data_IF_736993660762
#
_entry.id   IF_736993660762
#
_cell.length_a   1.000
_cell.length_b   1.000
_cell.length_c   1.000
_cell.angle_alpha   90.00
_cell.angle_beta   90.00
_cell.angle_gamma   90.00
#
_symmetry.space_group_name_H-M   'P 1'
#
loop_
_entity.id
_entity.type
_entity.pdbx_description
1 polymer ?
#
# COMPACT_ATOMS: atom_id res chain seq x y z
N UNK A 1 -4.55 -20.73 14.87
CA UNK A 1 -4.51 -20.07 15.91
C UNK A 1 -4.54 -18.05 15.80
N UNK A 2 -5.32 -17.84 16.41
CA UNK A 2 -5.34 -15.91 15.99
C UNK A 2 -4.37 -15.41 16.46
N UNK A 3 -3.69 -14.55 15.37
CA UNK A 3 -3.09 -13.69 15.30
C UNK A 3 -3.43 -12.41 16.47
N UNK A 4 -2.24 -11.95 17.35
CA UNK A 4 -2.51 -11.03 18.31
C UNK A 4 -2.47 -9.91 17.93
N UNK A 5 -3.64 -9.06 18.10
CA UNK A 5 -3.60 -7.64 17.88
C UNK A 5 -3.37 -6.42 18.73
N UNK A 6 -2.44 -5.69 18.12
CA UNK A 6 -1.56 -4.33 19.13
C UNK A 6 -2.22 -3.50 18.94
N UNK A 7 -2.79 -2.53 20.01
CA UNK A 7 -3.61 -1.66 20.46
C UNK A 7 -2.74 -0.41 20.49
N UNK A 8 -3.02 1.42 20.76
CA UNK A 8 -2.35 1.78 21.39
C UNK A 8 -2.02 2.05 22.47
N UNK A 9 -2.99 1.85 23.36
CA UNK A 9 -2.65 0.81 24.75
C UNK A 9 -1.14 0.00 24.99
N UNK A 10 -1.00 -1.04 24.16
CA UNK A 10 0.34 -1.63 24.26
C UNK A 10 1.21 -2.06 23.66
N UNK A 11 1.53 -0.49 22.86
CA UNK A 11 2.70 0.16 22.42
C UNK A 11 3.01 1.25 22.98
N UNK A 12 4.31 1.45 23.47
CA UNK A 12 5.13 2.49 23.76
C UNK A 12 5.73 3.00 22.55
N UNK A 13 5.96 4.56 22.84
CA UNK A 13 6.79 4.85 22.08
C UNK A 13 8.48 5.60 22.93
N UNK A 14 8.67 4.75 23.44
CA UNK A 14 10.27 4.76 24.29
C UNK A 14 11.66 4.95 22.92
N UNK A 15 10.70 4.12 22.31
CA UNK A 15 11.91 3.51 20.89
C UNK A 15 12.32 4.50 19.93
N UNK A 16 11.37 5.60 19.68
CA UNK A 16 11.23 6.74 18.81
C UNK A 16 11.95 7.96 19.67
N UNK A 17 11.91 7.96 20.70
CA UNK A 17 12.22 9.53 22.08
C UNK A 17 13.66 9.99 21.29
N UNK A 18 13.54 11.01 21.34
CA UNK A 18 15.08 11.51 20.90
C UNK A 18 15.67 11.02 19.77
N UNK A 19 15.10 10.55 18.58
CA UNK A 19 15.55 9.54 17.79
C UNK A 19 15.05 10.74 16.10
N UNK A 20 15.94 10.73 15.36
CA UNK A 20 15.81 11.54 14.06
C UNK A 20 14.97 10.73 13.02
N UNK A 21 13.96 11.31 12.68
CA UNK A 21 13.28 9.98 11.77
C UNK A 21 13.84 10.64 10.22
N UNK A 22 14.09 10.05 9.42
CA UNK A 22 14.58 10.45 8.31
C UNK A 22 13.46 9.42 7.02
N UNK A 23 12.77 10.60 6.50
CA UNK A 23 12.27 9.59 5.12
C UNK A 23 12.36 9.79 3.78
N UNK A 24 13.25 8.45 3.15
CA UNK A 24 13.83 8.96 1.68
C UNK A 24 12.58 8.71 0.92
N UNK A 25 12.29 9.73 0.23
CA UNK A 25 11.07 10.06 -0.89
C UNK A 25 10.06 10.73 -0.29
N UNK A 26 8.82 11.05 -1.20
CA UNK A 26 7.77 12.52 -0.54
C UNK A 26 7.10 11.69 -1.68
N UNK A 27 6.47 10.63 -1.86
CA UNK A 27 5.11 10.52 -2.66
C UNK A 27 4.29 9.71 -1.74
N UNK A 28 2.95 8.82 -2.01
CA UNK A 28 1.99 8.46 -0.92
C UNK A 28 2.62 8.12 0.14
N UNK A 29 2.75 7.32 0.40
CA UNK A 29 3.58 6.36 1.47
C UNK A 29 4.42 7.60 2.53
N UNK A 30 5.27 8.03 1.46
CA UNK A 30 6.29 9.41 2.49
C UNK A 30 5.76 10.76 3.14
N UNK A 31 4.91 10.91 2.15
CA UNK A 31 4.19 12.04 2.76
C UNK A 31 3.36 11.63 3.98
N UNK A 32 2.56 10.58 4.20
CA UNK A 32 1.88 10.52 5.18
C UNK A 32 2.84 9.89 6.39
N UNK A 33 3.80 9.24 5.89
CA UNK A 33 4.54 8.82 7.65
C UNK A 33 5.09 10.24 8.32
N UNK A 34 6.01 11.05 7.13
CA UNK A 34 6.40 12.07 7.41
C UNK A 34 5.31 13.07 7.64
N UNK A 35 4.34 13.49 7.81
CA UNK A 35 3.45 14.80 8.62
C UNK A 35 2.89 13.87 9.59
N UNK A 36 2.70 12.66 9.23
CA UNK A 36 2.01 11.70 10.94
C UNK A 36 2.76 11.67 11.89
N UNK A 37 4.55 11.39 11.77
CA UNK A 37 5.36 11.44 12.86
C UNK A 37 5.88 12.75 13.34
N UNK A 38 5.75 13.94 12.49
CA UNK A 38 5.95 15.04 12.97
C UNK A 38 4.35 15.80 13.67
N UNK A 39 3.00 15.27 13.55
CA UNK A 39 2.17 15.01 13.85
C UNK A 39 2.32 15.01 15.66
N UNK A 40 2.43 14.18 15.76
CA UNK A 40 3.10 13.20 17.00
C UNK A 40 4.39 13.61 17.52
N UNK A 41 4.48 14.55 17.36
CA UNK A 41 5.80 15.13 17.91
C UNK A 41 7.08 14.68 17.80
N UNK A 42 7.39 13.59 16.79
CA UNK A 42 9.01 13.20 16.12
C UNK A 42 9.78 14.34 15.30
N UNK A 43 11.22 13.67 15.49
CA UNK A 43 11.98 14.43 14.66
C UNK A 43 12.19 14.47 13.36
N UNK A 44 11.29 15.03 12.18
CA UNK A 44 11.48 14.06 10.72
C UNK A 44 12.17 15.23 10.24
N UNK A 45 12.80 14.24 9.56
CA UNK A 45 13.62 15.24 7.69
C UNK A 45 13.02 14.14 6.97
N UNK A 46 13.18 14.86 5.43
CA UNK A 46 12.87 14.32 3.97
C UNK A 46 14.20 14.23 3.19
N UNK A 47 14.63 13.26 3.13
CA UNK A 47 15.58 13.26 1.88
C UNK A 47 15.11 13.00 0.10
N UNK A 48 14.92 14.06 -0.45
CA UNK A 48 15.04 13.81 -1.66
C UNK A 48 16.21 14.62 -3.16
N UNK A 49 16.29 14.42 -4.00
CA UNK A 49 16.95 13.92 -5.09
C UNK A 49 16.52 16.28 -5.13
N UNK A 50 17.99 16.54 -5.79
CA UNK A 50 17.98 17.88 -5.66
C UNK A 50 17.02 18.58 -6.66
N UNK A 51 16.93 17.88 -7.90
CA UNK A 51 15.78 18.09 -9.45
C UNK A 51 14.34 17.14 -8.56
N UNK A 52 14.25 17.25 -7.61
CA UNK A 52 12.73 16.28 -7.03
C UNK A 52 11.70 17.44 -7.18
N UNK A 53 10.73 17.49 -8.06
CA UNK A 53 9.40 18.29 -7.99
C UNK A 53 8.96 18.12 -6.48
N UNK A 54 9.05 17.29 -6.02
CA UNK A 54 8.43 17.22 -4.55
C UNK A 54 8.96 18.40 -3.40
N UNK A 55 10.13 18.63 -3.40
CA UNK A 55 10.78 19.77 -2.95
C UNK A 55 9.90 20.70 -2.18
N UNK A 56 9.50 21.09 -3.23
CA UNK A 56 8.24 22.21 -2.78
C UNK A 56 7.11 21.82 -1.95
N UNK A 57 6.72 20.72 -1.63
CA UNK A 57 5.23 20.28 -1.66
C UNK A 57 6.12 20.10 0.25
N UNK A 58 7.09 19.12 0.21
CA UNK A 58 7.15 19.10 1.62
C UNK A 58 7.70 20.38 1.94
N UNK A 59 8.72 21.14 1.72
CA UNK A 59 8.71 22.29 2.46
C UNK A 59 7.62 23.62 2.81
N UNK A 60 6.60 23.18 2.16
CA UNK A 60 4.99 24.17 2.40
C UNK A 60 4.30 23.02 3.82
N UNK A 61 4.65 22.21 3.68
CA UNK A 61 4.65 21.49 4.99
C UNK A 61 5.75 21.77 6.16
N UNK A 62 6.16 22.52 5.80
CA UNK A 62 7.40 22.80 6.94
C UNK A 62 8.22 21.56 7.46
N UNK A 63 8.76 20.38 6.59
CA UNK A 63 9.16 19.74 6.99
C UNK A 63 10.67 20.39 6.29
N UNK A 64 11.91 19.39 7.14
CA UNK A 64 13.37 20.04 6.77
C UNK A 64 13.60 19.31 5.19
N UNK A 65 14.05 19.51 4.09
CA UNK A 65 14.17 18.64 3.14
C UNK A 65 16.38 18.72 2.74
N UNK A 66 16.58 17.89 2.81
CA UNK A 66 18.29 17.64 2.51
C UNK A 66 18.33 16.52 1.78
N UNK A 67 19.73 16.70 1.03
CA UNK A 67 20.20 15.56 -0.11
C UNK A 67 20.16 14.70 0.80
N UNK A 68 20.21 13.27 -0.24
CA UNK A 68 19.81 12.39 0.82
C UNK A 68 21.03 11.06 1.11
N UNK A 69 21.82 11.64 0.71
CA UNK A 69 23.05 11.67 1.68
C UNK A 69 23.34 11.60 2.72
N UNK A 70 22.80 13.46 3.34
CA UNK A 70 22.75 14.42 4.64
C UNK A 70 21.83 13.74 5.21
N UNK A 71 21.02 12.90 4.53
CA UNK A 71 19.23 12.76 5.44
C UNK A 71 19.80 11.23 6.11
N UNK A 72 20.03 10.37 5.73
CA UNK A 72 21.03 9.04 6.12
C UNK A 72 22.06 8.90 7.15
N UNK A 73 23.12 10.38 6.75
CA UNK A 73 23.79 10.26 8.22
C UNK A 73 23.43 11.00 9.21
N UNK A 74 22.54 11.68 8.87
CA UNK A 74 22.10 12.58 10.34
C UNK A 74 20.78 11.66 11.18
N UNK A 75 19.90 10.93 10.28
CA UNK A 75 19.03 9.97 10.60
C UNK A 75 19.14 9.10 11.98
N UNK A 76 18.53 8.58 12.74
CA UNK A 76 18.56 7.20 13.74
C UNK A 76 17.92 6.10 12.58
N UNK A 77 16.93 6.48 12.21
CA UNK A 77 15.75 5.45 11.76
C UNK A 77 15.43 6.08 9.91
N UNK A 78 15.41 5.42 9.22
CA UNK A 78 15.41 5.91 7.84
C UNK A 78 14.35 4.96 7.25
N UNK A 79 13.34 5.35 7.13
CA UNK A 79 12.35 5.25 6.05
C UNK A 79 12.39 4.94 4.56
N UNK A 80 12.12 3.96 3.97
CA UNK A 80 12.24 3.75 2.24
C UNK A 80 11.22 4.28 1.57
N UNK A 81 11.21 5.45 1.43
CA UNK A 81 9.35 5.52 0.52
C UNK A 81 9.90 6.20 -1.17
N UNK A 82 10.33 5.00 -1.31
CA UNK A 82 10.67 4.53 -2.87
C UNK A 82 10.20 4.01 -3.21
N UNK A 83 9.94 3.85 -5.03
CA UNK A 83 9.52 2.53 -5.56
C UNK A 83 10.27 1.50 -5.63
N UNK A 84 9.91 0.38 -5.59
CA UNK A 84 10.71 -0.87 -5.23
C UNK A 84 11.73 -0.89 -6.42
N UNK A 85 11.25 -0.70 -7.68
CA UNK A 85 11.94 -0.28 -8.89
C UNK A 85 12.89 0.32 -8.98
N UNK A 86 13.42 1.71 -8.10
CA UNK A 86 14.02 2.75 -8.28
C UNK A 86 15.17 2.34 -7.17
N UNK A 87 14.34 2.04 -5.34
CA UNK A 87 14.88 1.53 -4.73
C UNK A 87 16.23 0.84 -4.71
N UNK A 88 17.01 -0.22 -5.21
CA UNK A 88 18.05 -1.02 -5.55
C UNK A 88 18.72 0.25 -5.85
N UNK A 89 19.09 1.01 -6.74
CA UNK A 89 20.04 1.94 -7.49
C UNK A 89 20.14 2.90 -6.54
N UNK A 90 19.22 3.27 -5.57
CA UNK A 90 18.87 4.63 -4.84
C UNK A 90 20.11 4.28 -3.80
N UNK A 91 19.23 2.76 -2.97
CA UNK A 91 20.17 1.98 -1.79
C UNK A 91 21.38 2.32 -1.83
N UNK A 92 21.83 0.86 -3.00
CA UNK A 92 23.00 0.49 -3.42
C UNK A 92 24.69 2.11 -3.93
N UNK A 93 23.77 2.80 -4.36
CA UNK A 93 24.32 4.45 -5.03
C UNK A 93 24.44 5.33 -3.96
N UNK A 94 23.79 5.37 -3.00
CA UNK A 94 23.33 6.81 -2.07
C UNK A 94 22.60 6.50 -0.61
N UNK A 95 22.50 5.42 -0.25
CA UNK A 95 22.16 4.75 0.92
C UNK A 95 23.45 3.72 1.44
N UNK A 96 23.49 2.84 1.18
CA UNK A 96 24.28 1.57 1.76
C UNK A 96 25.92 2.41 2.19
N UNK A 97 26.28 3.51 0.96
CA UNK A 97 27.76 3.79 1.31
C UNK A 97 27.79 4.55 2.60
N UNK A 98 26.30 5.58 3.02
CA UNK A 98 25.86 6.46 4.24
C UNK A 98 25.78 5.73 5.36
N UNK A 99 25.60 4.44 5.56
CA UNK A 99 24.66 3.79 6.45
C UNK A 99 25.89 3.74 7.61
N UNK A 100 25.16 3.76 9.03
CA UNK A 100 26.20 3.59 10.20
C UNK A 100 25.84 2.63 11.01
N UNK A 101 26.35 1.66 11.65
CA UNK A 101 26.43 0.90 12.74
C UNK A 101 25.29 1.45 13.90
N UNK A 102 24.17 0.62 13.88
CA UNK A 102 23.24 0.66 14.77
C UNK A 102 22.11 1.40 14.31
N UNK A 103 22.25 2.31 13.12
CA UNK A 103 21.15 2.90 12.15
C UNK A 103 19.80 1.45 12.17
N UNK A 104 18.74 1.92 11.79
CA UNK A 104 17.62 1.35 11.37
C UNK A 104 17.40 1.72 9.87
N UNK A 105 17.29 0.72 9.24
CA UNK A 105 16.66 0.89 7.65
C UNK A 105 15.01 0.37 7.88
N UNK A 106 14.49 0.75 7.51
CA UNK A 106 12.68 0.56 7.27
C UNK A 106 11.77 0.91 6.31
N UNK A 107 11.34 -0.15 6.14
CA UNK A 107 10.22 -0.55 4.76
C UNK A 107 8.74 -0.38 4.68
N UNK A 108 7.85 0.08 3.64
CA UNK A 108 6.54 -0.28 3.75
C UNK A 108 6.32 -1.04 3.30
N UNK A 109 6.67 -2.13 2.47
CA UNK A 109 6.67 -3.23 1.96
C UNK A 109 8.24 -4.00 1.86
N UNK A 110 8.14 -5.33 1.81
CA UNK A 110 9.21 -6.34 2.13
C UNK A 110 9.41 -6.86 0.24
N UNK A 111 9.61 -6.64 -0.34
CA UNK A 111 9.34 -7.10 -1.69
C UNK A 111 11.32 -6.78 -2.09
N UNK A 112 11.35 -5.83 -1.72
CA UNK A 112 13.52 -5.42 -2.14
C UNK A 112 14.21 -6.26 -1.36
N UNK A 113 13.82 -6.82 -0.22
CA UNK A 113 14.59 -7.33 1.01
C UNK A 113 14.44 -8.73 0.46
N UNK A 114 13.23 -9.52 -0.01
CA UNK A 114 12.33 -10.82 0.39
C UNK A 114 13.21 -11.39 -1.29
N UNK A 115 12.91 -10.59 -2.19
CA UNK A 115 13.79 -10.84 -3.56
C UNK A 115 15.40 -10.30 -3.73
N UNK A 116 15.89 -10.21 -2.57
CA UNK A 116 17.38 -9.80 -2.49
C UNK A 116 17.61 -8.48 -3.35
N UNK A 117 16.91 -7.63 -4.17
CA UNK A 117 17.58 -6.72 -4.95
C UNK A 117 18.11 -5.39 -3.80
N UNK A 118 17.56 -5.32 -2.82
CA UNK A 118 18.17 -4.27 -1.56
C UNK A 118 18.67 -5.87 -0.45
N UNK A 119 20.17 -5.21 -0.42
CA UNK A 119 20.46 -5.99 0.80
C UNK A 119 21.00 -5.07 1.80
N UNK A 120 20.47 -4.37 3.00
CA UNK A 120 21.11 -4.04 4.02
C UNK A 120 22.39 -4.36 4.80
N UNK A 121 23.28 -3.68 5.59
CA UNK A 121 24.34 -4.78 6.03
C UNK A 121 24.63 -5.18 7.38
N UNK A 122 25.02 -6.15 7.24
CA UNK A 122 24.58 -6.68 8.84
C UNK A 122 24.87 -5.99 10.03
N UNK A 123 25.34 -4.20 9.96
CA UNK A 123 25.49 -3.94 11.38
C UNK A 123 24.10 -2.74 11.30
N UNK A 124 23.36 -2.60 10.40
CA UNK A 124 21.85 -2.09 10.96
C UNK A 124 20.39 -2.86 11.43
N UNK A 125 19.73 -2.29 11.86
CA UNK A 125 18.71 -2.86 12.19
C UNK A 125 17.57 -2.75 10.76
N UNK A 126 17.02 -3.42 10.67
CA UNK A 126 15.88 -4.13 9.29
C UNK A 126 14.72 -4.34 9.77
N UNK A 127 14.12 -3.23 9.45
CA UNK A 127 12.47 -3.42 10.15
C UNK A 127 11.48 -3.10 8.68
N UNK A 128 10.20 -3.96 9.11
CA UNK A 128 8.84 -2.97 8.05
C UNK A 128 7.80 -2.93 9.08
N UNK A 129 7.39 -1.69 8.39
CA UNK A 129 5.74 -1.34 9.46
C UNK A 129 4.95 -0.63 7.48
N UNK A 130 4.11 -1.89 7.43
CA UNK A 130 3.18 -1.80 6.58
C UNK A 130 1.88 -1.17 6.58
N UNK A 131 1.43 0.01 6.38
CA UNK A 131 0.07 0.42 6.53
C UNK A 131 -0.59 -0.37 5.56
N UNK A 132 -1.84 -1.05 5.87
CA UNK A 132 -2.97 -2.12 4.95
C UNK A 132 -3.95 -0.97 4.63
N UNK A 133 -2.64 -0.09 3.32
CA UNK A 133 -4.11 1.20 2.99
C UNK A 133 -2.97 2.25 2.20
N UNK A 134 -3.37 2.92 1.07
CA UNK A 134 -2.56 4.17 0.22
C UNK A 134 -2.15 5.14 1.33
N UNK A 135 -1.20 5.23 1.01
CA UNK A 135 -0.33 6.71 2.06
C UNK A 135 -1.95 7.69 2.08
N UNK A 136 -2.18 8.01 1.46
CA UNK A 136 -3.32 9.05 1.14
C UNK A 136 -4.26 8.79 2.21
N UNK A 137 -4.76 7.32 2.23
CA UNK A 137 -5.61 7.40 3.67
C UNK A 137 -5.12 6.96 4.50
N UNK A 138 -4.04 6.83 4.84
CA UNK A 138 -3.00 6.74 6.08
C UNK A 138 -2.69 8.07 6.56
N UNK A 139 -2.72 9.21 5.58
CA UNK A 139 -2.56 10.43 6.36
C UNK A 139 -4.40 10.58 6.41
N UNK A 140 -5.41 10.62 5.90
CA UNK A 140 -6.50 11.44 5.92
C UNK A 140 -7.10 10.53 6.66
N UNK A 141 -6.98 9.40 7.37
CA UNK A 141 -7.96 8.62 8.76
C UNK A 141 -7.20 9.35 9.98
N UNK A 142 -5.35 9.44 9.98
CA UNK A 142 -4.69 9.83 11.30
C UNK A 142 -5.18 11.37 11.72
N UNK A 143 -5.74 12.20 10.44
CA UNK A 143 -6.55 13.54 10.78
C UNK A 143 -7.63 13.64 11.51
N UNK A 144 -8.08 12.66 10.94
CA UNK A 144 -9.18 12.31 11.14
C UNK A 144 -9.47 11.55 12.72
N UNK A 145 -8.56 11.46 13.55
CA UNK A 145 -8.25 10.34 14.69
C UNK A 145 -8.34 9.21 14.98
N UNK A 146 -8.54 8.52 13.49
CA UNK A 146 -8.27 7.15 12.99
C UNK A 146 -7.01 6.58 12.51
N UNK A 147 -7.13 5.70 12.26
CA UNK A 147 -5.88 5.11 11.25
C UNK A 147 -5.97 3.64 10.39
N UNK A 148 -4.96 3.09 9.75
CA UNK A 148 -5.28 2.03 8.67
C UNK A 148 -4.27 1.09 9.63
N UNK A 149 -4.83 -0.52 9.62
CA UNK A 149 -4.42 -1.57 10.10
C UNK A 149 -2.82 -1.15 9.85
N UNK A 150 -1.57 -1.97 10.21
CA UNK A 150 -0.53 -2.27 10.02
C UNK A 150 0.05 -3.32 10.45
N UNK A 151 1.29 -3.81 9.30
CA UNK A 151 1.78 -4.97 9.50
C UNK A 151 3.19 -5.06 9.86
N UNK A 152 3.67 -5.38 11.16
CA UNK A 152 5.36 -4.84 11.18
C UNK A 152 6.01 -6.19 11.07
N UNK A 153 6.97 -6.13 10.82
CA UNK A 153 8.35 -7.09 10.89
C UNK A 153 9.87 -7.04 10.72
N UNK A 154 10.22 -7.72 11.27
CA UNK A 154 11.81 -7.48 11.92
C UNK A 154 12.54 -8.60 11.28
N UNK A 155 13.40 -8.59 10.38
CA UNK A 155 14.30 -9.07 9.37
C UNK A 155 15.50 -8.77 10.29
N UNK A 156 16.02 -8.23 10.92
CA UNK A 156 17.20 -8.31 11.31
C UNK A 156 17.56 -7.19 12.20
N UNK A 157 17.88 -7.69 13.38
CA UNK A 157 17.71 -6.76 14.93
C UNK A 157 19.34 -6.79 15.20
N UNK A 158 20.30 -6.25 14.78
CA UNK A 158 21.72 -5.60 15.56
C UNK A 158 21.60 -5.20 16.77
N UNK A 159 20.49 -4.17 17.24
CA UNK A 159 20.79 -3.06 18.49
C UNK A 159 20.06 -3.88 19.66
N UNK A 160 18.93 -4.90 19.68
CA UNK A 160 18.24 -5.95 20.17
C UNK A 160 16.54 -4.65 20.33
N UNK A 161 16.42 -3.40 19.51
CA UNK A 161 15.29 -3.02 19.96
C UNK A 161 14.75 -2.63 18.75
N UNK A 162 15.03 -3.70 17.78
CA UNK A 162 14.03 -3.43 16.32
C UNK A 162 12.88 -3.59 16.23
N UNK A 163 12.35 -4.48 17.10
CA UNK A 163 10.97 -4.45 17.72
C UNK A 163 10.30 -3.91 18.14
N UNK A 164 10.65 -2.78 19.43
CA UNK A 164 10.30 -1.94 19.88
C UNK A 164 10.09 -0.65 18.78
N UNK A 165 11.34 -0.05 18.31
CA UNK A 165 11.32 0.40 17.04
C UNK A 165 9.97 0.54 16.01
N UNK A 166 9.81 -0.76 15.50
CA UNK A 166 8.75 -0.83 14.57
C UNK A 166 7.51 -0.93 15.18
N UNK A 167 7.26 -1.43 16.21
CA UNK A 167 5.75 -0.73 16.58
C UNK A 167 5.57 0.72 17.15
N UNK A 168 6.67 1.52 17.89
CA UNK A 168 6.50 2.52 17.84
C UNK A 168 6.30 3.72 17.01
N UNK A 169 7.09 2.77 15.47
CA UNK A 169 6.96 3.79 14.35
C UNK A 169 5.44 3.62 13.44
N UNK A 170 4.64 2.41 14.35
CA UNK A 170 3.49 2.29 13.90
C UNK A 170 2.50 2.71 14.29
N UNK A 171 2.93 3.06 16.02
CA UNK A 171 1.87 3.78 16.63
C UNK A 171 1.82 5.38 16.19
N UNK A 172 3.34 5.49 15.59
CA UNK A 172 3.35 7.20 15.60
C UNK A 172 2.75 7.94 14.62
N UNK A 173 2.61 6.83 13.29
CA UNK A 173 1.88 7.25 12.10
C UNK A 173 0.25 6.78 12.45
N UNK A 174 0.21 6.37 13.47
CA UNK A 174 -1.38 6.37 13.60
C UNK A 174 -2.03 5.26 13.88
N UNK A 175 -1.47 3.75 12.97
CA UNK A 175 -1.83 2.62 12.91
C UNK A 175 -2.67 1.64 14.18
N UNK A 176 -1.52 2.08 15.04
CA UNK A 176 -1.99 1.70 16.53
C UNK A 176 -3.88 1.66 17.16
N UNK A 177 -4.16 2.54 15.88
CA UNK A 177 -5.36 3.08 16.67
C UNK A 177 -6.45 2.00 16.20
N UNK A 178 -6.72 1.72 14.75
CA UNK A 178 -7.02 0.18 14.14
C UNK A 178 -6.54 -0.84 14.68
N UNK A 179 -5.29 -1.65 14.75
CA UNK A 179 -4.65 -2.43 15.22
C UNK A 179 -3.54 -2.58 14.13
N UNK A 180 -2.24 -2.94 15.07
CA UNK A 180 -1.26 -3.73 14.45
C UNK A 180 -0.67 -5.17 14.39
N UNK A 181 -0.39 -5.81 13.96
CA UNK A 181 0.08 -7.50 13.54
C UNK A 181 1.45 -7.29 13.27
N UNK A 182 1.57 -8.17 13.90
CA UNK A 182 3.51 -8.59 13.85
C UNK A 182 3.10 -10.18 12.90
N UNK A 183 4.42 -9.81 11.88
CA UNK A 183 4.18 -10.65 10.56
C UNK A 183 6.07 -10.93 10.25
N UNK A 184 5.89 -11.44 9.22
CA UNK A 184 7.73 -11.70 8.19
C UNK A 184 7.43 -10.43 6.67
N UNK A 185 8.73 -10.39 7.32
CA UNK A 185 8.82 -9.99 5.86
C UNK A 185 8.46 -10.68 4.43
N UNK A 186 8.20 -11.82 4.49
CA UNK A 186 7.93 -13.23 3.57
C UNK A 186 6.54 -13.02 3.23
N UNK A 187 5.73 -13.10 4.56
CA UNK A 187 4.62 -13.11 4.81
C UNK A 187 3.98 -11.79 4.04
N UNK A 188 4.02 -10.76 4.66
CA UNK A 188 3.58 -9.27 4.23
C UNK A 188 3.63 -9.40 2.64
N UNK A 189 5.27 -9.76 1.84
CA UNK A 189 5.28 -9.71 0.45
C UNK A 189 4.47 -10.50 -0.26
N UNK A 190 4.40 -11.69 0.08
CA UNK A 190 3.72 -12.47 -0.58
C UNK A 190 2.18 -12.50 -0.49
N UNK A 191 1.36 -12.12 0.96
CA UNK A 191 -0.22 -11.82 1.29
C UNK A 191 -0.39 -10.43 0.14
N UNK A 192 0.42 -9.74 0.32
CA UNK A 192 0.04 -8.06 -0.28
C UNK A 192 0.21 -8.39 -1.76
N UNK A 193 1.27 -8.72 -2.63
CA UNK A 193 1.14 -9.22 -3.81
C UNK A 193 0.46 -10.08 -4.75
N UNK A 194 -0.28 -11.20 -3.50
CA UNK A 194 -1.71 -12.27 -3.81
C UNK A 194 -3.01 -10.95 -3.75
N UNK A 195 -2.77 -10.40 -2.58
CA UNK A 195 -3.96 -9.50 -2.29
C UNK A 195 -4.23 -8.60 -4.04
N UNK A 196 -3.05 -7.44 -4.28
CA UNK A 196 -3.58 -6.45 -5.33
C UNK A 196 -3.49 -8.00 -6.14
N UNK A 197 -3.05 -8.65 -6.58
CA UNK A 197 -3.33 -9.26 -7.62
C UNK A 197 -4.23 -9.94 -8.37
N UNK A 198 -5.42 -10.53 -7.15
CA UNK A 198 -6.43 -11.58 -7.11
C UNK A 198 -7.20 -10.71 -6.85
N UNK A 199 -7.36 -9.75 -5.80
CA UNK A 199 -8.88 -9.14 -5.56
C UNK A 199 -8.33 -7.98 -5.65
N UNK A 200 -7.56 -6.67 -4.70
CA UNK A 200 -7.43 -5.80 -4.51
C UNK A 200 -7.76 -4.77 -5.97
N UNK A 201 -7.13 -5.17 -6.59
CA UNK A 201 -6.45 -4.39 -7.82
C UNK A 201 -7.02 -4.92 -9.25
N UNK A 202 -6.54 -6.23 -9.14
CA UNK A 202 -6.77 -7.21 -10.88
C UNK A 202 -7.68 -8.13 -10.71
N UNK A 203 -8.52 -8.40 -9.58
CA UNK A 203 -9.66 -9.61 -9.58
C UNK A 203 -10.66 -8.19 -9.55
N UNK A 204 -11.13 -7.40 -9.18
CA UNK A 204 -12.35 -6.23 -8.97
C UNK A 204 -11.76 -5.57 -10.37
N UNK A 205 -11.11 -4.90 -10.53
CA UNK A 205 -11.21 -4.26 -12.37
C UNK A 205 -11.31 -5.13 -13.16
N UNK A 206 -10.89 -6.53 -13.25
CA UNK A 206 -11.24 -7.67 -14.27
C UNK A 206 -12.90 -7.52 -14.26
N UNK A 207 -13.63 -7.74 -13.19
CA UNK A 207 -14.74 -8.53 -12.57
C UNK A 207 -15.69 -7.03 -13.43
N UNK A 208 -15.26 -5.87 -12.96
CA UNK A 208 -16.24 -5.06 -13.19
C UNK A 208 -15.50 -4.98 -14.93
N UNK A 209 -14.76 -4.88 -15.52
CA UNK A 209 -14.91 -4.89 -16.59
C UNK A 209 -15.49 -5.68 -17.34
N UNK A 210 -15.42 -7.18 -16.83
CA UNK A 210 -16.42 -8.27 -17.09
C UNK A 210 -17.98 -7.71 -17.78
N UNK A 211 -18.39 -7.39 -16.55
CA UNK A 211 -20.04 -6.94 -15.68
C UNK A 211 -20.32 -5.91 -17.08
N UNK A 212 -19.57 -4.96 -16.75
CA UNK A 212 -19.79 -3.93 -17.72
C UNK A 212 -19.92 -4.22 -19.48
N UNK A 213 -18.89 -5.31 -19.88
CA UNK A 213 -19.16 -5.53 -20.87
C UNK A 213 -20.04 -6.19 -21.41
N UNK A 214 -20.42 -7.01 -20.69
CA UNK A 214 -21.49 -7.92 -20.80
C UNK A 214 -23.24 -7.05 -20.92
N UNK A 215 -23.17 -6.38 -20.28
CA UNK A 215 -24.13 -5.56 -20.21
C UNK A 215 -24.61 -4.80 -21.83
N UNK A 216 -23.43 -4.32 -21.88
CA UNK A 216 -23.43 -3.32 -23.29
C UNK A 216 -23.38 -3.97 -24.11
N UNK A 217 -22.72 -5.35 -24.64
CA UNK A 217 -23.04 -6.09 -25.33
C UNK A 217 -24.19 -6.45 -25.99
N UNK A 218 -25.34 -6.36 -24.49
CA UNK A 218 -26.68 -7.13 -24.48
C UNK A 218 -27.48 -5.68 -24.87
N UNK A 219 -27.13 -5.00 -24.99
CA UNK A 219 -27.46 -3.29 -25.91
C UNK A 219 -27.94 -2.35 -24.62
N UNK A 220 -27.86 -2.69 -23.61
CA UNK A 220 -27.82 -1.96 -22.62
C UNK A 220 -27.27 -0.54 -22.56
N UNK A 221 -27.32 0.15 -22.23
CA UNK A 221 -26.55 1.75 -22.36
C UNK A 221 -25.46 1.79 -20.87
N UNK A 222 -24.63 2.42 -21.63
CA UNK A 222 -23.74 2.55 -21.12
C UNK A 222 -23.40 3.03 -19.30
N UNK A 223 -23.99 4.03 -19.53
CA UNK A 223 -24.47 4.87 -18.18
C UNK A 223 -25.17 4.07 -17.16
N UNK A 224 -26.16 3.11 -17.44
CA UNK A 224 -26.66 2.17 -16.72
C UNK A 224 -25.79 1.39 -16.55
N UNK A 225 -25.06 0.34 -17.32
CA UNK A 225 -23.85 -0.57 -16.88
C UNK A 225 -23.23 0.26 -16.05
N UNK A 226 -22.37 1.08 -16.33
CA UNK A 226 -21.72 1.79 -15.12
C UNK A 226 -22.16 1.83 -14.06
N UNK A 227 -23.47 2.16 -13.83
CA UNK A 227 -24.01 2.47 -12.51
C UNK A 227 -23.96 0.91 -11.40
N UNK A 228 -24.50 0.47 -12.16
CA UNK A 228 -24.85 -0.94 -11.58
C UNK A 228 -23.07 -1.90 -11.56
N UNK A 229 -22.40 -1.71 -12.49
CA UNK A 229 -21.13 -2.79 -12.54
C UNK A 229 -19.92 -1.69 -11.82
N UNK A 230 -20.14 -0.61 -11.62
CA UNK A 230 -18.68 -0.05 -10.46
C UNK A 230 -19.66 1.08 -10.10
N UNK A 231 -20.11 1.48 -9.89
CA UNK A 231 -20.54 2.77 -8.95
C UNK A 231 -21.18 2.35 -7.84
N UNK A 232 -22.46 1.46 -7.70
CA UNK A 232 -23.14 1.18 -6.21
C UNK A 232 -21.95 -0.29 -5.78
N UNK A 233 -20.94 -0.54 -6.45
CA UNK A 233 -20.21 -1.58 -5.84
C UNK A 233 -19.26 -0.91 -5.14
N UNK A 234 -18.85 0.02 -4.34
CA UNK A 234 -18.70 1.15 -3.51
C UNK A 234 -19.49 1.02 -2.51
N UNK A 235 -20.79 1.08 -2.40
CA UNK A 235 -21.43 0.88 -1.60
C UNK A 235 -21.71 -0.29 -0.63
N UNK A 236 -21.75 -1.75 -1.51
CA UNK A 236 -21.86 -2.29 -1.32
C UNK A 236 -20.49 -3.17 -0.21
N UNK A 237 -19.01 -2.48 -0.91
CA UNK A 237 -18.04 -2.65 -0.53
C UNK A 237 -18.06 -1.65 1.30
N UNK A 238 -18.57 -0.43 1.11
CA UNK A 238 -18.59 0.14 2.64
C UNK A 238 -19.77 -0.27 3.37
N UNK A 239 -20.50 -1.33 3.02
CA UNK A 239 -21.19 -2.07 3.67
C UNK A 239 -20.44 -3.27 4.59
N UNK A 240 -19.45 -3.92 3.25
CA UNK A 240 -19.36 -5.51 3.73
C UNK A 240 -17.94 -4.97 5.03
N UNK A 241 -17.40 -3.69 4.78
CA UNK A 241 -16.77 -2.51 5.69
C UNK A 241 -17.01 -2.76 7.23
N UNK A 242 -17.87 -2.14 7.13
CA UNK A 242 -18.83 -1.70 8.59
C UNK A 242 -19.53 -2.66 9.34
N UNK A 243 -20.29 -3.69 8.48
CA UNK A 243 -21.30 -5.00 9.19
C UNK A 243 -20.72 -6.21 8.57
N UNK A 244 -19.66 -6.48 7.94
CA UNK A 244 -19.28 -7.77 7.10
C UNK A 244 -20.39 -8.33 5.96
N UNK A 245 -19.80 -9.11 5.69
CA UNK A 245 -20.84 -9.99 4.35
C UNK A 245 -22.31 -10.22 5.24
N UNK A 246 -22.26 -10.81 6.24
CA UNK A 246 -23.77 -11.16 6.81
C UNK A 246 -24.05 -9.82 6.85
N UNK A 247 -23.86 -8.97 8.08
CA UNK A 247 -24.64 -7.78 7.71
C UNK A 247 -25.26 -7.28 6.38
N UNK A 248 -23.91 -7.11 5.41
CA UNK A 248 -24.29 -6.57 4.33
C UNK A 248 -25.62 -7.39 3.41
N UNK A 249 -25.57 -8.63 3.83
CA UNK A 249 -26.47 -9.24 3.31
C UNK A 249 -27.99 -8.74 3.82
N UNK A 250 -28.14 -8.53 5.62
CA UNK A 250 -29.52 -8.24 5.95
C UNK A 250 -29.81 -6.81 5.85
N UNK A 251 -29.14 -5.85 4.94
CA UNK A 251 -29.18 -4.67 4.37
C UNK A 251 -30.05 -5.06 3.05
N UNK A 252 -29.53 -5.83 2.51
CA UNK A 252 -30.15 -5.86 0.68
C UNK A 252 -31.26 -6.87 0.79
N UNK A 253 -32.15 -6.49 -0.78
CA UNK A 253 -32.94 -7.22 -1.03
C UNK A 253 -33.27 -8.78 -0.64
N UNK A 254 -34.15 -9.78 -0.29
CA UNK A 254 -34.22 -10.70 -0.58
C UNK A 254 -33.80 -11.33 -1.97
N UNK A 255 -34.71 -10.85 -3.28
CA UNK A 255 -34.11 -11.29 -4.44
C UNK A 255 -32.37 -11.03 -4.52
N UNK A 256 -31.94 -10.06 -4.16
CA UNK A 256 -30.08 -9.74 -4.20
C UNK A 256 -29.63 -10.92 -3.25
N UNK A 257 -29.97 -10.97 -2.26
CA UNK A 257 -29.31 -12.06 -2.04
C UNK A 257 -29.54 -13.58 -1.92
N UNK A 258 -31.07 -14.10 -2.72
CA UNK A 258 -30.50 -15.25 -3.66
C UNK A 258 -29.58 -15.08 -5.08
N UNK A 259 -29.96 -14.33 -5.40
CA UNK A 259 -29.34 -14.16 -6.53
C UNK A 259 -27.32 -13.99 -6.80
N UNK A 260 -27.05 -13.20 -4.94
CA UNK A 260 -25.93 -13.10 -5.08
C UNK A 260 -25.09 -14.55 -4.84
N UNK A 261 -25.95 -15.93 -4.01
CA UNK A 261 -25.10 -16.92 -3.09
C UNK A 261 -25.66 -17.65 -4.29
N UNK A 262 -26.63 -17.63 -5.30
CA UNK A 262 -26.99 -18.58 -6.26
C UNK A 262 -25.92 -18.50 -7.67
N UNK A 263 -25.76 -17.56 -8.06
CA UNK A 263 -24.98 -16.76 -9.35
C UNK A 263 -23.62 -16.93 -8.82
N UNK A 264 -22.89 -16.33 -7.80
CA UNK A 264 -22.11 -16.11 -7.17
C UNK A 264 -20.84 -16.95 -7.30
N UNK A 265 -21.14 -18.12 -6.88
CA UNK A 265 -20.23 -18.91 -7.12
C UNK A 265 -20.09 -19.83 -8.53
N UNK A 266 -21.02 -19.58 -9.41
CA UNK A 266 -21.16 -19.33 -10.62
C UNK A 266 -20.36 -18.84 -11.60
N UNK A 267 -19.99 -17.60 -10.81
CA UNK A 267 -18.85 -16.69 -11.47
C UNK A 267 -17.24 -16.54 -10.73
N UNK A 268 -17.71 -16.55 -9.58
CA UNK A 268 -16.61 -17.07 -8.61
C UNK A 268 -16.13 -18.90 -8.41
N UNK A 269 -15.97 -19.62 -9.50
CA UNK A 269 -16.21 -20.91 -9.61
C UNK A 269 -14.68 -21.41 -9.08
N UNK A 270 -14.82 -23.19 -9.33
CA UNK A 270 -13.02 -23.55 -8.84
C UNK A 270 -12.26 -23.12 -9.76
N UNK A 271 -12.40 -22.82 -11.07
CA UNK A 271 -11.39 -22.40 -12.09
C UNK A 271 -10.53 -21.28 -11.73
N UNK A 272 -11.53 -20.34 -10.91
CA UNK A 272 -10.98 -18.91 -10.67
C UNK A 272 -10.05 -19.03 -9.83
N UNK A 273 -10.26 -20.44 -8.17
CA UNK A 273 -9.42 -20.58 -7.00
C UNK A 273 -8.67 -21.67 -7.77
N UNK A 274 -8.23 -22.20 -8.52
CA UNK A 274 -7.33 -22.81 -9.53
C UNK A 274 -6.15 -21.07 -9.89
N UNK A 275 -6.85 -20.28 -10.22
CA UNK A 275 -6.04 -19.28 -11.06
C UNK A 275 -5.43 -18.67 -9.96
N UNK A 276 -6.12 -18.19 -8.76
CA UNK A 276 -5.47 -17.62 -7.27
C UNK A 276 -4.15 -18.30 -6.96
N UNK A 277 -4.70 -19.14 -6.37
CA UNK A 277 -3.51 -20.65 -6.65
C UNK A 277 -2.36 -20.28 -7.53
N UNK A 278 -2.04 -20.42 -8.53
CA UNK A 278 -1.18 -20.35 -9.47
C UNK A 278 -0.79 -19.06 -9.14
N UNK A 279 -1.73 -18.16 -9.08
CA UNK A 279 -1.21 -16.48 -8.80
C UNK A 279 0.06 -16.62 -7.52
N UNK A 280 -0.74 -17.35 -6.40
CA UNK A 280 0.30 -17.01 -5.51
C UNK A 280 1.67 -18.26 -5.51
N UNK A 281 1.21 -19.35 -6.40
CA UNK A 281 2.82 -20.20 -6.50
C UNK A 281 3.93 -19.28 -7.37
N UNK A 282 3.47 -18.28 -7.93
CA UNK A 282 4.24 -17.85 -8.91
C UNK A 282 4.31 -16.17 -8.18
N UNK A 283 4.35 -15.80 -7.00
CA UNK A 283 4.56 -15.09 -6.48
C UNK A 283 5.70 -15.55 -5.49
N UNK A 284 5.20 -17.09 -4.31
CA UNK A 284 6.14 -17.63 -3.50
C UNK A 284 7.59 -18.29 -4.49
N UNK A 285 7.53 -18.22 -5.41
CA UNK A 285 8.63 -18.86 -6.59
C UNK A 285 9.52 -17.75 -7.03
N UNK A 286 9.06 -16.29 -6.80
CA UNK A 286 9.42 -15.00 -7.08
C UNK A 286 9.54 -15.31 -8.71
N UNK A 287 8.87 -16.10 -9.31
CA UNK A 287 8.71 -15.54 -11.08
C UNK A 287 7.88 -14.63 -11.26
N UNK A 288 7.02 -13.78 -10.28
CA UNK A 288 6.21 -12.72 -10.40
C UNK A 288 7.46 -11.56 -10.58
N UNK A 289 8.23 -11.61 -9.36
CA UNK A 289 9.03 -10.65 -9.34
C UNK A 289 10.01 -10.37 -10.13
N UNK A 290 10.73 -11.53 -10.64
CA UNK A 290 12.19 -11.43 -11.68
C UNK A 290 11.43 -10.98 -13.06
N UNK A 291 9.88 -11.42 -13.38
CA UNK A 291 9.10 -11.09 -14.78
C UNK A 291 8.75 -9.43 -14.74
N UNK A 292 9.17 -8.77 -13.38
CA UNK A 292 8.41 -7.49 -13.25
C UNK A 292 9.80 -6.95 -13.26
N UNK A 293 10.72 -7.60 -12.65
CA UNK A 293 11.71 -6.15 -12.21
C UNK A 293 12.64 -6.30 -13.70
N UNK A 294 12.38 -7.47 -14.58
CA UNK A 294 13.09 -7.20 -15.97
C UNK A 294 12.11 -6.38 -16.92
N UNK A 295 10.84 -6.51 -16.92
CA UNK A 295 10.22 -5.21 -17.35
C UNK A 295 10.43 -3.87 -17.29
N UNK A 296 10.56 -3.81 -15.77
CA UNK A 296 10.97 -2.06 -15.61
C UNK A 296 12.33 -2.22 -16.06
N UNK A 297 13.40 -2.64 -16.24
CA UNK A 297 14.83 -2.55 -16.94
C UNK A 297 14.31 -2.33 -18.21
N UNK A 298 13.83 -2.88 -19.10
CA UNK A 298 13.97 -3.01 -20.28
C UNK A 298 12.69 -2.41 -21.24
N UNK A 299 12.94 -1.24 -20.10
CA UNK A 299 12.17 0.21 -20.91
C UNK A 299 10.65 0.17 -20.67
N UNK A 300 9.83 -0.67 -20.00
CA UNK A 300 8.66 -0.96 -19.67
C UNK A 300 7.78 -0.93 -20.74
N UNK A 301 7.96 -1.70 -21.80
CA UNK A 301 6.96 -1.46 -23.38
C UNK A 301 6.16 -2.09 -23.04
N UNK A 302 6.19 -3.77 -22.68
CA UNK A 302 4.74 -4.09 -22.26
C UNK A 302 3.95 -3.48 -21.43
N UNK A 303 4.55 -3.07 -20.44
CA UNK A 303 3.82 -2.30 -19.17
C UNK A 303 3.19 -1.01 -19.73
N UNK A 304 4.00 -0.37 -20.42
CA UNK A 304 3.22 0.83 -20.87
C UNK A 304 2.39 0.49 -21.86
N UNK A 305 2.00 -0.83 -23.01
CA UNK A 305 1.29 -0.81 -23.50
C UNK A 305 -0.47 -1.31 -22.38
N UNK A 306 0.03 -1.71 -21.88
CA UNK A 306 -0.83 -2.75 -21.35
C UNK A 306 -1.83 -1.27 -20.06
N UNK A 307 -1.46 -0.44 -19.87
CA UNK A 307 -1.94 1.26 -19.06
C UNK A 307 -2.24 1.39 -20.40
N UNK A 308 -1.80 1.69 -21.37
CA UNK A 308 -2.36 2.69 -22.81
C UNK A 308 -4.11 1.71 -22.76
N UNK A 309 -3.96 0.58 -23.29
CA UNK A 309 -4.85 -0.20 -23.50
C UNK A 309 -6.26 -0.31 -22.52
N UNK A 310 -5.54 -0.18 -20.84
CA UNK A 310 -7.05 -0.08 -19.75
C UNK A 310 -7.65 1.50 -20.06
N UNK A 311 -6.56 1.91 -20.16
CA UNK A 311 -7.19 3.86 -20.36
C UNK A 311 -8.16 3.70 -21.22
N UNK A 312 -8.14 3.15 -22.53
CA UNK A 312 -8.75 3.25 -23.78
C UNK A 312 -10.34 2.47 -23.56
N UNK A 313 -10.29 1.91 -22.21
CA UNK A 313 -11.45 0.96 -22.48
C UNK A 313 -13.12 1.85 -22.17
N UNK A 314 -14.00 1.53 -23.02
CA UNK A 314 -15.37 2.28 -22.57
C UNK A 314 -15.52 2.44 -21.44
N UNK A 315 -15.89 1.97 -20.63
CA UNK A 315 -15.98 2.26 -18.72
C UNK A 315 -15.39 3.63 -18.78
N UNK A 316 -14.27 3.91 -19.35
CA UNK A 316 -13.02 5.05 -18.72
C UNK A 316 -14.06 6.35 -19.14
N UNK A 317 -14.29 6.04 -20.95
CA UNK A 317 -15.01 7.26 -20.96
C UNK A 317 -16.20 7.81 -20.50
N UNK A 318 -16.96 6.68 -20.12
CA UNK A 318 -18.55 6.75 -19.66
C UNK A 318 -18.32 7.10 -17.99
N UNK A 319 -17.57 6.61 -17.52
CA UNK A 319 -17.25 6.93 -15.89
C UNK A 319 -16.42 8.42 -15.84
N UNK A 320 -15.71 8.73 -16.55
CA UNK A 320 -15.17 10.43 -16.58
C UNK A 320 -16.25 11.57 -16.71
N UNK A 321 -17.63 11.10 -17.69
CA UNK A 321 -18.49 11.81 -18.10
C UNK A 321 -18.85 12.11 -16.82
N UNK A 322 -19.79 10.72 -15.88
CA UNK A 322 -20.62 10.59 -14.90
C UNK A 322 -20.08 11.11 -14.01
N UNK A 323 -19.06 10.65 -13.19
CA UNK A 323 -18.37 11.20 -12.88
C UNK A 323 -17.94 12.70 -12.19
N UNK A 324 -17.90 13.61 -13.64
CA UNK A 324 -17.92 15.17 -14.15
C UNK A 324 -19.01 15.25 -13.08
N UNK A 325 -20.34 15.03 -13.56
CA UNK A 325 -22.07 15.51 -13.41
C UNK A 325 -22.14 15.34 -11.58
N UNK A 326 -21.17 14.47 -10.71
CA UNK A 326 -21.51 14.48 -9.23
C UNK A 326 -20.85 15.94 -8.44
N UNK A 327 -21.78 16.57 -8.00
CA UNK A 327 -21.18 17.89 -7.43
C UNK A 327 -20.56 17.69 -6.21
N UNK A 328 -20.35 16.63 -5.70
CA UNK A 328 -19.76 16.37 -4.54
C UNK A 328 -18.55 15.81 -4.74
N UNK A 329 -18.01 16.06 -5.94
CA UNK A 329 -16.22 15.88 -5.98
C UNK A 329 -15.79 17.38 -6.38
N UNK A 330 -16.00 18.77 -6.31
CA UNK A 330 -15.86 20.10 -6.48
C UNK A 330 -14.98 20.24 -4.65
N UNK A 331 -15.82 19.59 -3.56
CA UNK A 331 -14.53 19.92 -2.16
C UNK A 331 -13.13 19.19 -2.57
N UNK A 332 -12.59 18.27 -3.09
CA UNK A 332 -11.42 17.47 -2.81
C UNK A 332 -10.39 18.25 -3.83
#
# INVERSE_FOLDING_TARGET
MPVRIYRDRQIRLDALRGKICGVIGFGSQGHAHALNLRDSGFTVMVGLRRNSKRRGLARAHHLPVLPLRETVERSDIIFLALPDTTMPGVFGRQIAPHLRAGQTVLFAHGFTVVYKTVVPPPNVNVLMVAPKGLGEMVRREFVAGRGVPALVAVEHDFTGQARAIAFAWAKAIGCARAGVIETTFREETETDLFGEQAVLCGGTTALIHAAFKTLVQAGYAPELAYFECLHELKFIVDMIHEVGIAGMRDLISDTAKWGEMTVGPRIVNQHVTKNMRAALEKIRSGKFAREFIREMETGQRRYRALLHQERRRPIEKTGRRLRALMNWRKNK
#
